data_IF_422771642590
#
_entry.id   IF_422771642590
#
_cell.length_a   1.000
_cell.length_b   1.000
_cell.length_c   1.000
_cell.angle_alpha   90.00
_cell.angle_beta   90.00
_cell.angle_gamma   90.00
#
_symmetry.space_group_name_H-M   'P 1'
#
loop_
_entity.id
_entity.type
_entity.pdbx_description
1 polymer ?
2 branched ?
3 branched ?
4 non-polymer ?
5 non-polymer ?
6 water ?
#
# COMPACT_ATOMS: atom_id res chain seq x y z
N UNK A 1 -25.37 -27.43 -20.72
CA UNK A 1 -24.39 -28.34 -21.37
C UNK A 1 -23.08 -28.33 -20.60
N UNK A 2 -22.73 -29.47 -20.04
CA UNK A 2 -21.54 -29.67 -19.23
C UNK A 2 -20.24 -29.08 -19.79
N UNK A 3 -19.94 -29.36 -21.06
CA UNK A 3 -18.71 -28.89 -21.68
C UNK A 3 -18.66 -27.38 -21.88
N UNK A 4 -19.82 -26.76 -22.10
CA UNK A 4 -19.89 -25.33 -22.27
C UNK A 4 -19.58 -24.69 -20.90
N UNK A 5 -20.17 -25.26 -19.86
CA UNK A 5 -19.94 -24.75 -18.52
C UNK A 5 -18.48 -24.93 -18.13
N UNK A 6 -17.89 -26.04 -18.53
CA UNK A 6 -16.49 -26.31 -18.24
C UNK A 6 -15.59 -25.28 -18.91
N UNK A 7 -15.85 -24.98 -20.18
CA UNK A 7 -15.03 -24.00 -20.90
C UNK A 7 -15.18 -22.59 -20.33
N UNK A 8 -16.37 -22.25 -19.86
CA UNK A 8 -16.57 -20.93 -19.27
C UNK A 8 -15.78 -20.86 -17.97
N UNK A 9 -15.78 -21.96 -17.23
CA UNK A 9 -15.06 -22.01 -15.97
C UNK A 9 -13.57 -21.80 -16.19
N UNK A 10 -13.03 -22.41 -17.24
CA UNK A 10 -11.61 -22.24 -17.55
C UNK A 10 -11.32 -20.76 -17.88
N UNK A 11 -12.21 -20.12 -18.65
CA UNK A 11 -12.05 -18.71 -19.00
C UNK A 11 -12.17 -17.83 -17.75
N UNK A 12 -13.04 -18.23 -16.82
CA UNK A 12 -13.22 -17.50 -15.56
C UNK A 12 -11.94 -17.59 -14.71
N UNK A 13 -11.39 -18.80 -14.63
CA UNK A 13 -10.16 -19.04 -13.87
C UNK A 13 -9.00 -18.28 -14.49
N UNK A 14 -8.84 -18.37 -15.81
CA UNK A 14 -7.75 -17.65 -16.47
C UNK A 14 -7.86 -16.13 -16.32
N UNK A 15 -9.08 -15.61 -16.33
CA UNK A 15 -9.33 -14.18 -16.16
C UNK A 15 -8.91 -13.78 -14.74
N UNK A 16 -9.22 -14.66 -13.79
CA UNK A 16 -8.89 -14.44 -12.37
C UNK A 16 -7.37 -14.47 -12.16
N UNK A 17 -6.68 -15.39 -12.84
CA UNK A 17 -5.23 -15.48 -12.72
C UNK A 17 -4.58 -14.18 -13.18
N UNK A 18 -5.05 -13.65 -14.30
CA UNK A 18 -4.53 -12.41 -14.85
C UNK A 18 -4.82 -11.22 -13.93
N UNK A 19 -6.02 -11.16 -13.38
CA UNK A 19 -6.38 -10.06 -12.49
C UNK A 19 -5.61 -10.07 -11.19
N UNK A 20 -5.32 -11.25 -10.66
CA UNK A 20 -4.57 -11.36 -9.41
C UNK A 20 -3.15 -10.88 -9.67
N UNK A 21 -2.61 -11.23 -10.84
CA UNK A 21 -1.26 -10.81 -11.17
C UNK A 21 -1.19 -9.30 -11.34
N UNK A 22 -2.25 -8.71 -11.90
CA UNK A 22 -2.33 -7.26 -12.07
C UNK A 22 -2.35 -6.59 -10.71
N UNK A 23 -3.07 -7.20 -9.78
CA UNK A 23 -3.17 -6.71 -8.40
C UNK A 23 -1.77 -6.75 -7.75
N UNK A 24 -1.04 -7.85 -7.93
CA UNK A 24 0.31 -7.97 -7.37
C UNK A 24 1.25 -6.93 -7.95
N UNK A 25 1.18 -6.72 -9.27
CA UNK A 25 2.00 -5.71 -9.96
C UNK A 25 1.72 -4.30 -9.45
N UNK A 26 0.44 -3.96 -9.28
CA UNK A 26 0.06 -2.64 -8.82
C UNK A 26 0.54 -2.44 -7.38
N UNK A 27 0.44 -3.49 -6.57
CA UNK A 27 0.88 -3.40 -5.19
C UNK A 27 2.39 -3.17 -5.14
N UNK A 28 3.15 -3.90 -5.94
CA UNK A 28 4.60 -3.74 -5.97
C UNK A 28 4.97 -2.29 -6.39
N UNK A 29 4.28 -1.79 -7.41
CA UNK A 29 4.49 -0.43 -7.93
C UNK A 29 4.27 0.60 -6.81
N UNK A 30 3.17 0.44 -6.06
CA UNK A 30 2.86 1.36 -4.96
C UNK A 30 3.86 1.25 -3.80
N UNK A 31 4.54 0.11 -3.70
CA UNK A 31 5.56 -0.10 -2.66
C UNK A 31 6.94 0.40 -3.10
N UNK A 32 7.00 1.07 -4.25
CA UNK A 32 8.26 1.61 -4.72
C UNK A 32 9.10 0.72 -5.61
N UNK A 33 8.53 -0.38 -6.10
CA UNK A 33 9.29 -1.27 -6.95
C UNK A 33 9.70 -0.56 -8.24
N UNK A 34 11.00 -0.55 -8.51
CA UNK A 34 11.52 0.09 -9.71
C UNK A 34 11.59 -1.00 -10.78
N UNK A 35 11.40 -0.60 -12.02
CA UNK A 35 11.41 -1.52 -13.15
C UNK A 35 12.62 -2.48 -13.17
N UNK A 36 12.34 -3.77 -13.18
CA UNK A 36 13.37 -4.78 -13.21
C UNK A 36 14.20 -4.90 -11.93
N UNK A 37 13.75 -4.25 -10.87
CA UNK A 37 14.46 -4.29 -9.59
C UNK A 37 13.60 -4.94 -8.52
N UNK A 38 14.25 -5.58 -7.56
CA UNK A 38 13.52 -6.21 -6.47
C UNK A 38 13.07 -5.08 -5.56
N UNK A 39 12.05 -5.31 -4.74
CA UNK A 39 11.60 -4.25 -3.84
C UNK A 39 11.59 -4.73 -2.40
N UNK A 40 11.51 -3.76 -1.49
CA UNK A 40 11.53 -4.02 -0.06
C UNK A 40 10.27 -3.48 0.60
N UNK A 41 9.81 -4.19 1.63
CA UNK A 41 8.62 -3.83 2.37
C UNK A 41 8.89 -4.11 3.86
N UNK A 42 8.26 -3.33 4.73
CA UNK A 42 8.39 -3.54 6.16
C UNK A 42 7.10 -3.11 6.86
N UNK A 43 6.78 -3.77 7.97
CA UNK A 43 5.58 -3.41 8.75
C UNK A 43 6.07 -2.60 9.97
N UNK A 44 7.38 -2.37 10.01
CA UNK A 44 8.04 -1.63 11.07
C UNK A 44 8.08 -2.35 12.41
N UNK A 45 7.80 -3.65 12.40
CA UNK A 45 7.79 -4.46 13.61
C UNK A 45 9.18 -5.03 13.94
N UNK A 46 9.57 -4.93 15.21
CA UNK A 46 10.85 -5.45 15.66
C UNK A 46 10.65 -6.85 16.23
N UNK A 47 11.52 -7.77 15.83
CA UNK A 47 11.44 -9.15 16.27
C UNK A 47 12.79 -9.82 16.09
N UNK A 48 13.00 -11.00 16.70
CA UNK A 48 14.26 -11.75 16.60
C UNK A 48 14.46 -12.21 15.16
N UNK A 49 15.70 -12.40 14.75
CA UNK A 49 16.00 -12.82 13.39
C UNK A 49 15.21 -14.03 12.89
N UNK A 50 15.03 -15.06 13.73
CA UNK A 50 14.30 -16.24 13.30
C UNK A 50 12.85 -15.92 12.93
N UNK A 51 12.26 -14.93 13.60
CA UNK A 51 10.87 -14.52 13.34
C UNK A 51 10.78 -13.78 12.01
N UNK A 52 11.77 -12.91 11.73
CA UNK A 52 11.78 -12.14 10.49
C UNK A 52 11.88 -13.09 9.30
N UNK A 53 12.80 -14.05 9.42
CA UNK A 53 13.04 -15.02 8.38
C UNK A 53 11.76 -15.82 8.09
N UNK A 54 11.09 -16.26 9.14
CA UNK A 54 9.87 -17.03 9.01
C UNK A 54 8.78 -16.21 8.33
N UNK A 55 8.67 -14.95 8.73
CA UNK A 55 7.67 -14.04 8.17
C UNK A 55 7.89 -13.83 6.66
N UNK A 56 9.09 -13.40 6.28
CA UNK A 56 9.40 -13.16 4.88
C UNK A 56 9.21 -14.41 4.04
N UNK A 57 9.67 -15.55 4.57
CA UNK A 57 9.54 -16.83 3.88
C UNK A 57 8.07 -17.14 3.61
N UNK A 58 7.23 -16.89 4.61
CA UNK A 58 5.79 -17.12 4.49
C UNK A 58 5.17 -16.25 3.39
N UNK A 59 5.72 -15.06 3.20
CA UNK A 59 5.25 -14.12 2.18
C UNK A 59 5.96 -14.34 0.85
N UNK A 60 6.71 -15.43 0.74
CA UNK A 60 7.46 -15.77 -0.48
C UNK A 60 8.56 -14.76 -0.80
N UNK A 61 9.22 -14.27 0.24
CA UNK A 61 10.31 -13.33 0.06
C UNK A 61 11.43 -13.77 0.97
N UNK A 62 12.36 -12.88 1.27
CA UNK A 62 13.47 -13.20 2.16
C UNK A 62 13.85 -11.94 2.91
N UNK A 63 14.64 -12.09 3.98
CA UNK A 63 15.09 -10.94 4.75
C UNK A 63 15.93 -10.12 3.77
N UNK A 64 15.72 -8.81 3.76
CA UNK A 64 16.43 -7.90 2.86
C UNK A 64 17.93 -8.11 2.79
N UNK A 65 18.47 -8.08 1.58
CA UNK A 65 19.90 -8.27 1.31
C UNK A 65 20.44 -7.16 0.38
N UNK A 66 21.31 -6.28 0.88
CA UNK A 66 21.87 -5.21 0.05
C UNK A 66 23.01 -5.82 -0.78
N UNK A 67 22.85 -5.84 -2.09
CA UNK A 67 23.87 -6.40 -2.98
C UNK A 67 24.79 -5.32 -3.51
N UNK A 68 24.41 -4.07 -3.28
CA UNK A 68 25.19 -2.90 -3.72
C UNK A 68 24.72 -1.66 -2.96
N UNK A 69 25.43 -0.54 -3.17
CA UNK A 69 25.11 0.73 -2.50
C UNK A 69 23.71 1.27 -2.77
N UNK A 70 23.19 1.00 -3.96
CA UNK A 70 21.85 1.44 -4.35
C UNK A 70 20.80 0.72 -3.49
N UNK A 71 20.89 -0.60 -3.44
CA UNK A 71 19.97 -1.43 -2.66
C UNK A 71 20.11 -1.14 -1.19
N UNK A 72 21.33 -0.88 -0.75
CA UNK A 72 21.58 -0.58 0.65
C UNK A 72 20.84 0.68 1.04
N UNK A 73 20.98 1.73 0.22
CA UNK A 73 20.32 2.99 0.47
C UNK A 73 18.81 2.81 0.46
N UNK A 74 18.31 1.99 -0.46
CA UNK A 74 16.88 1.69 -0.58
C UNK A 74 16.36 1.00 0.68
N UNK A 75 17.07 -0.02 1.16
CA UNK A 75 16.68 -0.74 2.38
C UNK A 75 16.69 0.22 3.59
N UNK A 76 17.73 1.02 3.68
CA UNK A 76 17.88 1.99 4.75
C UNK A 76 16.66 2.91 4.80
N UNK A 77 16.19 3.34 3.62
CA UNK A 77 15.04 4.23 3.51
C UNK A 77 13.73 3.56 3.85
N UNK A 78 13.62 2.28 3.58
CA UNK A 78 12.41 1.51 3.88
C UNK A 78 12.33 1.24 5.40
N UNK A 79 13.46 0.77 5.95
CA UNK A 79 13.56 0.43 7.36
C UNK A 79 13.33 1.59 8.32
N UNK A 80 14.01 2.71 8.08
CA UNK A 80 13.92 3.91 8.91
C UNK A 80 14.73 3.76 10.21
N UNK A 81 14.88 2.54 10.67
CA UNK A 81 15.65 2.22 11.88
C UNK A 81 16.49 0.98 11.61
N UNK A 82 17.26 0.54 12.61
CA UNK A 82 18.10 -0.65 12.43
C UNK A 82 17.23 -1.87 12.16
N UNK A 83 17.60 -2.60 11.11
CA UNK A 83 16.85 -3.79 10.70
C UNK A 83 17.80 -4.93 10.37
N UNK A 84 17.30 -6.16 10.52
CA UNK A 84 18.12 -7.33 10.19
C UNK A 84 18.29 -7.44 8.67
N UNK A 85 19.42 -7.98 8.25
CA UNK A 85 19.70 -8.20 6.84
C UNK A 85 19.74 -9.72 6.67
N UNK A 86 19.53 -10.20 5.45
CA UNK A 86 19.55 -11.63 5.20
C UNK A 86 20.96 -12.17 5.03
N UNK A 87 21.79 -11.94 6.05
CA UNK A 87 23.21 -12.34 6.04
C UNK A 87 23.59 -12.80 7.44
N UNK A 88 24.25 -13.96 7.56
CA UNK A 88 24.68 -14.48 8.89
C UNK A 88 25.93 -15.35 8.78
N UNK A 89 26.67 -15.51 9.89
CA UNK A 89 27.83 -16.41 9.91
C UNK A 89 27.54 -17.54 10.91
N UNK A 90 26.27 -17.94 10.97
CA UNK A 90 25.81 -19.00 11.86
C UNK A 90 26.36 -20.38 11.50
N UNK A 91 26.50 -20.67 10.21
CA UNK A 91 26.97 -21.97 9.78
C UNK A 91 28.44 -22.20 10.10
N UNK A 92 29.28 -21.20 9.83
CA UNK A 92 30.71 -21.26 10.11
C UNK A 92 31.16 -19.90 10.57
N UNK A 93 31.52 -19.80 11.85
CA UNK A 93 31.95 -18.53 12.43
C UNK A 93 32.98 -17.81 11.58
N UNK A 94 32.71 -16.56 11.25
CA UNK A 94 33.64 -15.78 10.47
C UNK A 94 33.28 -15.63 9.01
N UNK A 95 32.60 -16.62 8.44
CA UNK A 95 32.23 -16.59 7.02
C UNK A 95 30.77 -16.22 6.85
N UNK A 96 30.51 -14.97 6.51
CA UNK A 96 29.14 -14.53 6.33
C UNK A 96 28.60 -15.04 4.99
N UNK A 97 27.36 -15.52 5.02
CA UNK A 97 26.67 -16.07 3.86
C UNK A 97 25.30 -15.45 3.77
N UNK A 98 24.72 -15.44 2.57
CA UNK A 98 23.38 -14.92 2.39
C UNK A 98 22.44 -16.04 2.83
N UNK A 99 21.32 -15.68 3.43
CA UNK A 99 20.36 -16.69 3.90
C UNK A 99 19.88 -17.58 2.76
N UNK A 100 19.93 -17.04 1.55
CA UNK A 100 19.51 -17.78 0.35
C UNK A 100 20.66 -18.51 -0.35
N UNK A 101 21.86 -18.45 0.22
CA UNK A 101 23.00 -19.13 -0.36
C UNK A 101 24.11 -18.26 -0.92
N UNK A 102 25.35 -18.69 -0.73
CA UNK A 102 26.48 -17.96 -1.25
C UNK A 102 27.20 -17.10 -0.24
N UNK A 103 28.49 -16.90 -0.50
CA UNK A 103 29.33 -16.09 0.38
C UNK A 103 29.13 -14.61 0.12
N UNK A 104 29.20 -13.83 1.19
CA UNK A 104 29.04 -12.38 1.14
C UNK A 104 30.10 -11.73 0.25
N UNK A 105 29.66 -10.86 -0.66
CA UNK A 105 30.57 -10.13 -1.52
C UNK A 105 30.54 -8.67 -1.09
N UNK A 106 29.60 -7.90 -1.64
CA UNK A 106 29.48 -6.49 -1.26
C UNK A 106 29.18 -6.41 0.23
N UNK A 107 29.80 -5.45 0.92
CA UNK A 107 29.58 -5.27 2.35
C UNK A 107 29.69 -3.76 2.67
N UNK A 108 29.15 -3.35 3.81
CA UNK A 108 29.19 -1.93 4.19
C UNK A 108 29.34 -1.83 5.70
N UNK A 109 30.28 -2.62 6.23
CA UNK A 109 30.55 -2.68 7.66
C UNK A 109 31.05 -1.37 8.24
N UNK A 110 30.61 -1.08 9.46
CA UNK A 110 31.05 0.11 10.16
C UNK A 110 32.49 -0.18 10.56
N UNK A 111 33.19 0.87 10.95
CA UNK A 111 34.59 0.77 11.38
C UNK A 111 34.65 -0.25 12.52
N UNK A 112 35.64 -1.14 12.46
CA UNK A 112 35.83 -2.16 13.50
C UNK A 112 34.76 -3.27 13.61
N UNK A 113 33.93 -3.42 12.59
CA UNK A 113 32.93 -4.47 12.57
C UNK A 113 33.22 -5.29 11.32
N UNK A 114 32.86 -6.59 11.31
CA UNK A 114 32.19 -7.36 12.38
C UNK A 114 33.16 -7.77 13.49
N UNK A 115 32.67 -7.96 14.71
CA UNK A 115 33.56 -8.31 15.81
C UNK A 115 33.16 -9.54 16.65
N UNK A 116 32.05 -10.20 16.32
CA UNK A 116 31.55 -11.36 17.07
C UNK A 116 31.72 -11.12 18.57
N UNK A 117 31.25 -9.95 19.01
CA UNK A 117 31.40 -9.52 20.39
C UNK A 117 30.94 -10.46 21.46
N UNK A 118 31.78 -10.57 22.50
CA UNK A 118 31.47 -11.40 23.65
C UNK A 118 31.19 -12.84 23.30
N UNK A 119 30.09 -13.37 23.84
CA UNK A 119 29.70 -14.75 23.60
C UNK A 119 29.42 -15.02 22.12
N UNK A 120 29.30 -13.95 21.31
CA UNK A 120 29.07 -14.11 19.89
C UNK A 120 27.95 -13.30 19.28
N UNK A 121 28.10 -12.97 18.00
CA UNK A 121 27.11 -12.23 17.23
C UNK A 121 27.13 -12.82 15.83
N UNK A 122 26.05 -13.50 15.43
CA UNK A 122 26.00 -14.14 14.11
C UNK A 122 25.07 -13.54 13.05
N UNK A 123 24.31 -12.53 13.43
CA UNK A 123 23.39 -11.88 12.50
C UNK A 123 23.94 -10.49 12.14
N UNK A 124 23.33 -9.85 11.15
CA UNK A 124 23.77 -8.55 10.68
C UNK A 124 22.61 -7.56 10.67
N UNK A 125 22.88 -6.34 11.12
CA UNK A 125 21.87 -5.30 11.14
C UNK A 125 22.36 -4.06 10.37
N UNK A 126 21.47 -3.42 9.62
CA UNK A 126 21.82 -2.20 8.90
C UNK A 126 21.36 -1.10 9.86
N UNK A 127 22.26 -0.20 10.22
CA UNK A 127 21.90 0.86 11.14
C UNK A 127 21.40 2.11 10.42
N UNK A 128 21.03 3.15 11.18
CA UNK A 128 20.49 4.38 10.62
C UNK A 128 21.31 5.08 9.53
N UNK A 129 22.64 5.05 9.64
CA UNK A 129 23.52 5.71 8.64
C UNK A 129 23.81 4.79 7.45
N UNK A 130 23.19 3.61 7.46
CA UNK A 130 23.35 2.66 6.36
C UNK A 130 24.48 1.67 6.51
N UNK A 131 25.36 1.86 7.50
CA UNK A 131 26.48 0.95 7.70
C UNK A 131 25.99 -0.31 8.44
N UNK A 132 26.80 -1.35 8.45
CA UNK A 132 26.44 -2.62 9.08
C UNK A 132 27.21 -2.98 10.34
N UNK A 133 26.55 -3.76 11.20
CA UNK A 133 27.13 -4.26 12.45
C UNK A 133 26.60 -5.67 12.70
N UNK A 134 27.45 -6.58 13.15
CA UNK A 134 26.99 -7.93 13.46
C UNK A 134 26.43 -7.91 14.88
N UNK A 135 25.30 -8.59 15.10
CA UNK A 135 24.68 -8.62 16.41
C UNK A 135 24.08 -9.97 16.69
N UNK A 136 23.56 -10.13 17.91
CA UNK A 136 22.91 -11.37 18.30
C UNK A 136 21.60 -11.52 17.52
N UNK A 137 21.38 -12.72 17.01
CA UNK A 137 20.17 -13.06 16.26
C UNK A 137 18.94 -13.03 17.17
N UNK A 138 19.18 -13.06 18.49
CA UNK A 138 18.12 -13.05 19.49
C UNK A 138 17.57 -11.65 19.76
N UNK A 139 18.32 -10.62 19.35
CA UNK A 139 17.88 -9.26 19.54
C UNK A 139 16.75 -8.93 18.57
N UNK A 140 15.93 -7.94 18.94
CA UNK A 140 14.79 -7.52 18.14
C UNK A 140 15.13 -6.33 17.26
N UNK A 141 15.01 -6.51 15.96
CA UNK A 141 15.29 -5.43 15.00
C UNK A 141 14.12 -5.39 14.01
N UNK A 142 14.01 -4.31 13.25
CA UNK A 142 12.93 -4.14 12.29
C UNK A 142 12.93 -5.21 11.20
N UNK A 143 11.75 -5.75 10.92
CA UNK A 143 11.57 -6.78 9.89
C UNK A 143 11.37 -6.16 8.51
N UNK A 144 12.35 -6.33 7.63
CA UNK A 144 12.31 -5.81 6.27
C UNK A 144 12.51 -6.98 5.29
N UNK A 145 11.53 -7.20 4.42
CA UNK A 145 11.61 -8.29 3.43
C UNK A 145 11.86 -7.76 2.04
N UNK A 146 12.50 -8.56 1.21
CA UNK A 146 12.74 -8.20 -0.17
C UNK A 146 12.00 -9.22 -1.03
N UNK A 147 11.50 -8.75 -2.15
CA UNK A 147 10.76 -9.56 -3.09
C UNK A 147 11.44 -9.44 -4.45
N UNK A 148 11.43 -10.53 -5.24
CA UNK A 148 12.05 -10.62 -6.58
C UNK A 148 11.87 -9.45 -7.54
N UNK A 149 12.90 -9.26 -8.38
CA UNK A 149 12.93 -8.22 -9.41
C UNK A 149 12.03 -8.58 -10.59
N UNK B 1 -23.98 -35.94 -10.03
CA UNK B 1 -22.74 -35.61 -9.28
C UNK B 1 -21.88 -34.58 -10.00
N UNK B 2 -21.52 -34.84 -11.27
CA UNK B 2 -20.71 -33.91 -12.04
C UNK B 2 -21.33 -32.51 -12.07
N UNK B 3 -22.63 -32.45 -12.35
CA UNK B 3 -23.34 -31.18 -12.40
C UNK B 3 -23.30 -30.45 -11.07
N UNK B 4 -23.30 -31.22 -9.99
CA UNK B 4 -23.26 -30.65 -8.65
C UNK B 4 -21.86 -30.11 -8.36
N UNK B 5 -20.83 -30.87 -8.73
CA UNK B 5 -19.44 -30.44 -8.53
C UNK B 5 -19.20 -29.14 -9.27
N UNK B 6 -19.69 -29.09 -10.50
CA UNK B 6 -19.54 -27.93 -11.37
C UNK B 6 -20.20 -26.67 -10.79
N UNK B 7 -21.43 -26.84 -10.32
CA UNK B 7 -22.20 -25.75 -9.74
C UNK B 7 -21.49 -25.24 -8.50
N UNK B 8 -20.98 -26.17 -7.69
CA UNK B 8 -20.25 -25.82 -6.47
C UNK B 8 -18.98 -25.04 -6.80
N UNK B 9 -18.32 -25.42 -7.89
CA UNK B 9 -17.09 -24.74 -8.28
C UNK B 9 -17.34 -23.34 -8.81
N UNK B 10 -18.46 -23.16 -9.50
CA UNK B 10 -18.83 -21.84 -10.01
C UNK B 10 -19.07 -20.91 -8.82
N UNK B 11 -19.63 -21.45 -7.74
CA UNK B 11 -19.89 -20.66 -6.54
C UNK B 11 -18.58 -20.20 -5.90
N UNK B 12 -17.60 -21.10 -5.81
CA UNK B 12 -16.28 -20.78 -5.25
C UNK B 12 -15.61 -19.66 -6.08
N UNK B 13 -15.74 -19.75 -7.41
CA UNK B 13 -15.16 -18.75 -8.30
C UNK B 13 -15.76 -17.37 -8.06
N UNK B 14 -17.09 -17.30 -7.93
CA UNK B 14 -17.75 -16.00 -7.70
C UNK B 14 -17.29 -15.36 -6.40
N UNK B 15 -17.10 -16.19 -5.38
CA UNK B 15 -16.64 -15.73 -4.08
C UNK B 15 -15.20 -15.22 -4.19
N UNK B 16 -14.37 -15.96 -4.92
CA UNK B 16 -12.98 -15.58 -5.10
C UNK B 16 -12.86 -14.26 -5.87
N UNK B 17 -13.73 -14.06 -6.84
CA UNK B 17 -13.75 -12.83 -7.65
C UNK B 17 -14.14 -11.64 -6.78
N UNK B 18 -15.12 -11.85 -5.90
CA UNK B 18 -15.57 -10.79 -5.00
C UNK B 18 -14.45 -10.47 -4.01
N UNK B 19 -13.79 -11.52 -3.53
CA UNK B 19 -12.70 -11.36 -2.58
C UNK B 19 -11.53 -10.55 -3.16
N UNK B 20 -11.18 -10.79 -4.43
CA UNK B 20 -10.08 -10.04 -5.06
C UNK B 20 -10.47 -8.59 -5.26
N UNK B 21 -11.74 -8.34 -5.59
CA UNK B 21 -12.20 -6.98 -5.78
C UNK B 21 -12.06 -6.23 -4.47
N UNK B 22 -12.34 -6.92 -3.36
CA UNK B 22 -12.21 -6.33 -2.03
C UNK B 22 -10.74 -5.99 -1.76
N UNK B 23 -9.83 -6.88 -2.17
CA UNK B 23 -8.39 -6.65 -2.01
C UNK B 23 -7.99 -5.38 -2.75
N UNK B 24 -8.53 -5.21 -3.95
CA UNK B 24 -8.23 -4.02 -4.76
C UNK B 24 -8.74 -2.75 -4.06
N UNK B 25 -9.95 -2.82 -3.51
CA UNK B 25 -10.53 -1.66 -2.81
C UNK B 25 -9.71 -1.28 -1.59
N UNK B 26 -9.37 -2.26 -0.77
CA UNK B 26 -8.59 -1.97 0.42
C UNK B 26 -7.22 -1.42 0.05
N UNK B 27 -6.60 -1.94 -1.01
CA UNK B 27 -5.30 -1.43 -1.40
C UNK B 27 -5.39 0.04 -1.81
N UNK B 28 -6.32 0.37 -2.70
CA UNK B 28 -6.49 1.76 -3.18
C UNK B 28 -6.71 2.71 -2.01
N UNK B 29 -7.53 2.27 -1.05
CA UNK B 29 -7.84 3.05 0.15
C UNK B 29 -6.56 3.31 0.96
N UNK B 30 -5.75 2.27 1.20
CA UNK B 30 -4.51 2.43 1.97
C UNK B 30 -3.51 3.35 1.27
N UNK B 31 -3.63 3.46 -0.04
CA UNK B 31 -2.74 4.30 -0.83
C UNK B 31 -3.30 5.70 -1.02
N UNK B 32 -4.35 6.03 -0.26
CA UNK B 32 -4.93 7.35 -0.32
C UNK B 32 -6.03 7.66 -1.32
N UNK B 33 -6.65 6.65 -1.94
CA UNK B 33 -7.73 6.94 -2.89
C UNK B 33 -8.93 7.51 -2.13
N UNK B 34 -9.38 8.68 -2.56
CA UNK B 34 -10.52 9.33 -1.91
C UNK B 34 -11.81 8.87 -2.57
N UNK B 35 -12.90 8.97 -1.83
CA UNK B 35 -14.22 8.55 -2.32
C UNK B 35 -14.60 9.28 -3.59
N UNK B 36 -15.01 8.51 -4.60
CA UNK B 36 -15.42 9.06 -5.87
C UNK B 36 -14.38 9.86 -6.65
N UNK B 37 -13.12 9.69 -6.31
CA UNK B 37 -12.03 10.40 -6.97
C UNK B 37 -11.08 9.40 -7.59
N UNK B 38 -10.38 9.81 -8.63
CA UNK B 38 -9.43 8.94 -9.30
C UNK B 38 -8.29 8.60 -8.37
N UNK B 39 -7.71 7.43 -8.57
CA UNK B 39 -6.60 6.95 -7.76
C UNK B 39 -5.28 7.27 -8.48
N UNK B 40 -4.44 8.10 -7.87
CA UNK B 40 -3.13 8.45 -8.43
C UNK B 40 -2.07 7.73 -7.60
N UNK B 41 -1.08 7.15 -8.27
CA UNK B 41 -0.03 6.41 -7.57
C UNK B 41 1.30 6.46 -8.32
N UNK B 42 2.41 6.45 -7.57
CA UNK B 42 3.74 6.50 -8.15
C UNK B 42 4.71 5.55 -7.44
N UNK B 43 5.75 5.11 -8.16
CA UNK B 43 6.78 4.25 -7.58
C UNK B 43 8.02 5.11 -7.35
N UNK B 44 7.92 6.39 -7.69
CA UNK B 44 8.98 7.40 -7.54
C UNK B 44 10.14 7.23 -8.50
N UNK B 45 9.92 6.50 -9.59
CA UNK B 45 10.98 6.29 -10.57
C UNK B 45 10.87 7.33 -11.67
N UNK B 46 12.02 7.82 -12.13
CA UNK B 46 12.08 8.81 -13.19
C UNK B 46 12.45 8.08 -14.47
N UNK B 47 11.73 8.37 -15.55
CA UNK B 47 11.96 7.72 -16.84
C UNK B 47 11.40 8.59 -17.96
N UNK B 48 11.75 8.27 -19.22
CA UNK B 48 11.25 9.05 -20.37
C UNK B 48 9.74 8.81 -20.49
N UNK B 49 9.04 9.74 -21.16
CA UNK B 49 7.60 9.66 -21.30
C UNK B 49 7.07 8.34 -21.87
N UNK B 50 7.78 7.81 -22.87
CA UNK B 50 7.37 6.56 -23.50
C UNK B 50 7.33 5.39 -22.53
N UNK B 51 8.26 5.40 -21.57
CA UNK B 51 8.32 4.36 -20.55
C UNK B 51 7.18 4.54 -19.56
N UNK B 52 6.89 5.79 -19.19
CA UNK B 52 5.79 6.07 -18.27
C UNK B 52 4.50 5.54 -18.87
N UNK B 53 4.26 5.83 -20.15
CA UNK B 53 3.06 5.36 -20.82
C UNK B 53 2.98 3.85 -20.84
N UNK B 54 4.11 3.19 -21.12
CA UNK B 54 4.17 1.74 -21.16
C UNK B 54 3.91 1.13 -19.79
N UNK B 55 4.53 1.70 -18.76
CA UNK B 55 4.37 1.22 -17.39
C UNK B 55 2.92 1.29 -16.91
N UNK B 56 2.30 2.46 -17.02
CA UNK B 56 0.92 2.61 -16.58
C UNK B 56 -0.04 1.68 -17.33
N UNK B 57 0.24 1.44 -18.61
CA UNK B 57 -0.59 0.56 -19.43
C UNK B 57 -0.48 -0.88 -18.96
N UNK B 58 0.71 -1.27 -18.53
CA UNK B 58 0.94 -2.62 -18.05
C UNK B 58 0.15 -2.86 -16.76
N UNK B 59 -0.12 -1.79 -16.03
CA UNK B 59 -0.88 -1.86 -14.78
C UNK B 59 -2.36 -1.63 -15.03
N UNK B 60 -2.71 -1.47 -16.31
CA UNK B 60 -4.08 -1.22 -16.74
C UNK B 60 -4.56 0.14 -16.26
N UNK B 61 -3.65 1.11 -16.28
CA UNK B 61 -3.96 2.47 -15.89
C UNK B 61 -3.55 3.40 -17.02
N UNK B 62 -3.36 4.68 -16.71
CA UNK B 62 -2.93 5.69 -17.70
C UNK B 62 -2.05 6.74 -17.01
N UNK B 63 -1.32 7.54 -17.79
CA UNK B 63 -0.45 8.57 -17.21
C UNK B 63 -1.40 9.60 -16.58
N UNK B 64 -1.13 9.98 -15.34
CA UNK B 64 -1.97 10.91 -14.62
C UNK B 64 -2.33 12.16 -15.41
N UNK B 65 -3.60 12.55 -15.33
CA UNK B 65 -4.09 13.74 -16.02
C UNK B 65 -4.95 14.60 -15.08
N UNK B 66 -4.54 15.86 -14.84
CA UNK B 66 -5.31 16.75 -13.97
C UNK B 66 -6.43 17.38 -14.81
N UNK B 67 -7.68 17.07 -14.51
CA UNK B 67 -8.82 17.64 -15.25
C UNK B 67 -9.26 18.97 -14.61
N UNK B 68 -8.75 19.26 -13.42
CA UNK B 68 -9.10 20.47 -12.69
C UNK B 68 -8.05 20.77 -11.62
N UNK B 69 -8.20 21.88 -10.92
CA UNK B 69 -7.25 22.28 -9.88
C UNK B 69 -7.16 21.29 -8.72
N UNK B 70 -8.27 20.65 -8.40
CA UNK B 70 -8.32 19.68 -7.31
C UNK B 70 -7.46 18.45 -7.64
N UNK B 71 -7.57 17.97 -8.87
CA UNK B 71 -6.81 16.81 -9.32
C UNK B 71 -5.35 17.18 -9.52
N UNK B 72 -5.10 18.43 -9.92
CA UNK B 72 -3.75 18.88 -10.13
C UNK B 72 -2.98 18.87 -8.80
N UNK B 73 -3.66 19.27 -7.72
CA UNK B 73 -3.05 19.28 -6.40
C UNK B 73 -2.84 17.85 -5.89
N UNK B 74 -3.82 16.98 -6.15
CA UNK B 74 -3.75 15.57 -5.76
C UNK B 74 -2.52 14.89 -6.37
N UNK B 75 -2.28 15.13 -7.67
CA UNK B 75 -1.13 14.58 -8.38
C UNK B 75 0.16 15.21 -7.82
N UNK B 76 0.12 16.52 -7.57
CA UNK B 76 1.27 17.24 -7.03
C UNK B 76 1.81 16.60 -5.75
N UNK B 77 0.91 16.24 -4.84
CA UNK B 77 1.36 15.62 -3.60
C UNK B 77 1.79 14.16 -3.71
N UNK B 78 1.28 13.44 -4.71
CA UNK B 78 1.69 12.04 -4.89
C UNK B 78 3.08 12.01 -5.50
N UNK B 79 3.31 12.84 -6.52
CA UNK B 79 4.59 12.92 -7.21
C UNK B 79 5.69 13.52 -6.34
N UNK B 80 5.43 14.69 -5.76
CA UNK B 80 6.37 15.41 -4.90
C UNK B 80 7.56 16.02 -5.68
N UNK B 81 7.78 15.54 -6.89
CA UNK B 81 8.86 16.01 -7.75
C UNK B 81 8.26 16.25 -9.12
N UNK B 82 9.08 16.69 -10.08
CA UNK B 82 8.58 16.95 -11.43
C UNK B 82 8.20 15.62 -12.07
N UNK B 83 6.95 15.52 -12.52
CA UNK B 83 6.44 14.30 -13.11
C UNK B 83 5.73 14.57 -14.43
N UNK B 84 5.77 13.60 -15.34
CA UNK B 84 5.08 13.74 -16.62
C UNK B 84 3.57 13.66 -16.42
N UNK B 85 2.84 14.35 -17.27
CA UNK B 85 1.39 14.35 -17.28
C UNK B 85 0.99 13.70 -18.61
N UNK B 86 -0.22 13.16 -18.68
CA UNK B 86 -0.69 12.53 -19.90
C UNK B 86 -1.17 13.53 -20.93
N UNK B 87 -0.31 14.48 -21.30
CA UNK B 87 -0.64 15.53 -22.26
C UNK B 87 0.56 15.81 -23.16
N UNK B 88 0.34 15.98 -24.46
CA UNK B 88 1.41 16.28 -25.43
C UNK B 88 0.87 17.13 -26.60
N UNK B 89 1.76 17.81 -27.32
CA UNK B 89 1.35 18.58 -28.50
C UNK B 89 2.14 18.11 -29.71
N UNK B 90 2.29 16.79 -29.81
CA UNK B 90 3.01 16.15 -30.91
C UNK B 90 2.33 16.30 -32.28
N UNK B 91 1.00 16.32 -32.30
CA UNK B 91 0.25 16.44 -33.57
C UNK B 91 0.32 17.85 -34.15
N UNK B 92 -0.23 18.82 -33.44
CA UNK B 92 -0.17 20.21 -33.89
C UNK B 92 0.44 21.01 -32.76
N UNK B 93 1.63 21.53 -33.01
CA UNK B 93 2.40 22.32 -32.07
C UNK B 93 1.52 23.41 -31.48
N UNK B 94 1.45 23.46 -30.15
CA UNK B 94 0.65 24.45 -29.47
C UNK B 94 -0.72 23.93 -29.11
N UNK B 95 -1.09 22.81 -29.71
CA UNK B 95 -2.38 22.19 -29.43
C UNK B 95 -2.11 20.98 -28.56
N UNK B 96 -2.24 21.16 -27.25
CA UNK B 96 -2.03 20.05 -26.33
C UNK B 96 -3.25 19.14 -26.24
N UNK B 97 -3.01 17.85 -26.38
CA UNK B 97 -4.05 16.82 -26.34
C UNK B 97 -3.73 15.80 -25.26
N UNK B 98 -4.78 15.23 -24.64
CA UNK B 98 -4.58 14.21 -23.63
C UNK B 98 -4.22 12.93 -24.36
N UNK B 99 -3.41 12.09 -23.73
CA UNK B 99 -3.00 10.82 -24.31
C UNK B 99 -4.19 9.86 -24.51
N UNK B 100 -5.25 10.11 -23.74
CA UNK B 100 -6.46 9.31 -23.80
C UNK B 100 -7.49 9.91 -24.76
N UNK B 101 -7.11 11.00 -25.42
CA UNK B 101 -7.99 11.67 -26.36
C UNK B 101 -8.60 12.97 -25.86
N UNK B 102 -8.78 13.93 -26.77
CA UNK B 102 -9.38 15.19 -26.39
C UNK B 102 -8.43 16.36 -26.24
N UNK B 103 -8.95 17.56 -26.46
CA UNK B 103 -8.17 18.79 -26.35
C UNK B 103 -8.01 19.16 -24.90
N UNK B 104 -6.89 19.80 -24.61
CA UNK B 104 -6.58 20.26 -23.27
C UNK B 104 -7.61 21.28 -22.83
N UNK B 105 -8.25 21.03 -21.70
CA UNK B 105 -9.21 21.97 -21.14
C UNK B 105 -8.46 22.72 -20.02
N UNK B 106 -8.41 22.13 -18.83
CA UNK B 106 -7.71 22.73 -17.71
C UNK B 106 -6.21 22.76 -17.97
N UNK B 107 -5.57 23.86 -17.61
CA UNK B 107 -4.13 24.00 -17.77
C UNK B 107 -3.63 24.83 -16.60
N UNK B 108 -2.35 24.67 -16.28
CA UNK B 108 -1.76 25.42 -15.18
C UNK B 108 -0.31 25.73 -15.54
N UNK B 109 -0.14 26.47 -16.63
CA UNK B 109 1.19 26.83 -17.12
C UNK B 109 1.95 27.81 -16.24
N UNK B 110 3.26 27.60 -16.22
CA UNK B 110 4.18 28.45 -15.49
C UNK B 110 4.41 29.66 -16.40
N UNK B 111 4.80 30.78 -15.82
CA UNK B 111 5.05 32.00 -16.59
C UNK B 111 6.02 31.70 -17.72
N UNK B 112 5.73 32.26 -18.89
CA UNK B 112 6.56 32.09 -20.09
C UNK B 112 6.54 30.69 -20.68
N UNK B 113 5.58 29.87 -20.26
CA UNK B 113 5.43 28.51 -20.79
C UNK B 113 4.02 28.41 -21.37
N UNK B 114 3.83 27.54 -22.38
CA UNK B 114 4.83 26.67 -23.00
C UNK B 114 5.68 27.46 -24.00
N UNK B 115 6.97 27.12 -24.10
CA UNK B 115 7.86 27.83 -25.01
C UNK B 115 8.49 26.97 -26.10
N UNK B 116 8.21 25.67 -26.07
CA UNK B 116 8.77 24.74 -27.06
C UNK B 116 10.26 25.02 -27.26
N UNK B 117 10.94 25.26 -26.14
CA UNK B 117 12.35 25.61 -26.13
C UNK B 117 13.32 24.71 -26.91
N UNK B 118 14.33 25.36 -27.48
CA UNK B 118 15.37 24.67 -28.23
C UNK B 118 14.88 23.82 -29.38
N UNK B 119 15.31 22.56 -29.39
CA UNK B 119 14.93 21.62 -30.45
C UNK B 119 13.43 21.31 -30.44
N UNK B 120 12.75 21.74 -29.39
CA UNK B 120 11.33 21.49 -29.28
C UNK B 120 11.04 20.68 -28.02
N UNK B 121 9.88 20.97 -27.42
CA UNK B 121 9.44 20.30 -26.21
C UNK B 121 7.97 19.96 -26.41
N UNK B 122 7.64 18.68 -26.49
CA UNK B 122 6.27 18.26 -26.70
C UNK B 122 5.55 17.54 -25.56
N UNK B 123 6.23 17.35 -24.44
CA UNK B 123 5.63 16.72 -23.27
C UNK B 123 5.40 17.77 -22.20
N UNK B 124 4.66 17.40 -21.15
CA UNK B 124 4.35 18.32 -20.07
C UNK B 124 4.67 17.72 -18.70
N UNK B 125 5.25 18.53 -17.82
CA UNK B 125 5.58 18.06 -16.48
C UNK B 125 4.93 18.99 -15.47
N UNK B 126 4.43 18.44 -14.38
CA UNK B 126 3.86 19.25 -13.31
C UNK B 126 5.08 19.41 -12.39
N UNK B 127 5.57 20.63 -12.26
CA UNK B 127 6.71 20.89 -11.40
C UNK B 127 6.34 21.04 -9.93
N UNK B 128 7.36 21.04 -9.07
CA UNK B 128 7.19 21.12 -7.61
C UNK B 128 6.08 22.03 -7.10
N UNK B 129 5.97 23.23 -7.68
CA UNK B 129 4.98 24.24 -7.30
C UNK B 129 3.55 23.91 -7.74
N UNK B 130 3.41 22.98 -8.68
CA UNK B 130 2.11 22.60 -9.17
C UNK B 130 1.88 23.14 -10.57
N UNK B 131 2.70 24.10 -10.98
CA UNK B 131 2.61 24.70 -12.30
C UNK B 131 3.14 23.74 -13.35
N UNK B 132 2.86 24.04 -14.61
CA UNK B 132 3.28 23.18 -15.70
C UNK B 132 4.37 23.80 -16.56
N UNK B 133 5.18 22.95 -17.16
CA UNK B 133 6.24 23.36 -18.06
C UNK B 133 6.31 22.31 -19.15
N UNK B 134 6.43 22.75 -20.40
CA UNK B 134 6.52 21.79 -21.48
C UNK B 134 7.98 21.40 -21.56
N UNK B 135 8.25 20.12 -21.80
CA UNK B 135 9.63 19.65 -21.85
C UNK B 135 9.78 18.52 -22.85
N UNK B 136 11.02 18.22 -23.19
CA UNK B 136 11.32 17.14 -24.12
C UNK B 136 10.83 15.82 -23.51
N UNK B 137 10.17 15.02 -24.33
CA UNK B 137 9.63 13.74 -23.90
C UNK B 137 10.74 12.74 -23.56
N UNK B 138 11.93 12.98 -24.11
CA UNK B 138 13.07 12.11 -23.88
C UNK B 138 13.73 12.30 -22.53
N UNK B 139 13.38 13.39 -21.84
CA UNK B 139 13.94 13.64 -20.52
C UNK B 139 13.26 12.69 -19.51
N UNK B 140 13.94 12.39 -18.41
CA UNK B 140 13.41 11.48 -17.40
C UNK B 140 12.70 12.16 -16.25
N UNK B 141 11.42 11.89 -16.09
CA UNK B 141 10.65 12.50 -15.01
C UNK B 141 9.86 11.42 -14.29
N UNK B 142 9.39 11.73 -13.08
CA UNK B 142 8.64 10.79 -12.25
C UNK B 142 7.40 10.21 -12.94
N UNK B 143 7.21 8.90 -12.76
CA UNK B 143 6.07 8.16 -13.33
C UNK B 143 4.91 8.11 -12.34
N UNK B 144 3.80 8.74 -12.71
CA UNK B 144 2.60 8.76 -11.89
C UNK B 144 1.43 8.24 -12.73
N UNK B 145 0.81 7.16 -12.26
CA UNK B 145 -0.32 6.54 -12.96
C UNK B 145 -1.64 6.92 -12.30
N UNK B 146 -2.70 6.80 -13.09
CA UNK B 146 -4.06 7.11 -12.67
C UNK B 146 -4.98 5.92 -12.92
N UNK B 147 -5.87 5.67 -11.97
CA UNK B 147 -6.84 4.57 -12.07
C UNK B 147 -8.22 5.18 -11.80
N UNK B 148 -9.27 4.63 -12.42
CA UNK B 148 -10.64 5.13 -12.27
C UNK B 148 -11.18 5.33 -10.85
N UNK B 149 -12.07 6.32 -10.73
CA UNK B 149 -12.72 6.71 -9.49
C UNK B 149 -13.73 5.67 -9.02
N UNK C 1 -11.84 -37.07 -20.30
CA UNK C 1 -11.58 -35.61 -20.23
C UNK C 1 -12.38 -34.89 -19.15
N UNK C 2 -13.71 -34.85 -19.29
CA UNK C 2 -14.61 -34.16 -18.35
C UNK C 2 -14.18 -34.18 -16.87
N UNK C 3 -14.12 -35.37 -16.28
CA UNK C 3 -13.75 -35.54 -14.87
C UNK C 3 -12.32 -35.10 -14.58
N UNK C 4 -11.41 -35.33 -15.50
CA UNK C 4 -10.03 -34.94 -15.30
C UNK C 4 -9.94 -33.41 -15.32
N UNK C 5 -10.60 -32.78 -16.30
CA UNK C 5 -10.60 -31.32 -16.40
C UNK C 5 -11.22 -30.70 -15.16
N UNK C 6 -12.26 -31.35 -14.65
CA UNK C 6 -12.95 -30.86 -13.46
C UNK C 6 -12.07 -30.96 -12.22
N UNK C 7 -11.37 -32.08 -12.06
CA UNK C 7 -10.47 -32.30 -10.92
C UNK C 7 -9.32 -31.29 -10.98
N UNK C 8 -8.82 -31.02 -12.17
CA UNK C 8 -7.75 -30.05 -12.32
C UNK C 8 -8.23 -28.66 -11.92
N UNK C 9 -9.38 -28.25 -12.44
CA UNK C 9 -9.90 -26.93 -12.12
C UNK C 9 -10.14 -26.74 -10.65
N UNK C 10 -10.43 -27.83 -9.96
CA UNK C 10 -10.62 -27.77 -8.52
C UNK C 10 -9.28 -27.41 -7.88
N UNK C 11 -8.20 -28.00 -8.40
CA UNK C 11 -6.86 -27.73 -7.89
C UNK C 11 -6.44 -26.30 -8.25
N UNK C 12 -6.89 -25.84 -9.42
CA UNK C 12 -6.60 -24.50 -9.90
C UNK C 12 -7.25 -23.48 -8.96
N UNK C 13 -8.49 -23.75 -8.55
CA UNK C 13 -9.23 -22.86 -7.66
C UNK C 13 -8.56 -22.84 -6.29
N UNK C 14 -8.21 -24.03 -5.79
CA UNK C 14 -7.53 -24.14 -4.50
C UNK C 14 -6.21 -23.37 -4.52
N UNK C 15 -5.49 -23.45 -5.63
CA UNK C 15 -4.23 -22.75 -5.76
C UNK C 15 -4.44 -21.23 -5.73
N UNK C 16 -5.49 -20.77 -6.39
CA UNK C 16 -5.81 -19.35 -6.42
C UNK C 16 -6.25 -18.83 -5.08
N UNK C 17 -6.93 -19.66 -4.32
CA UNK C 17 -7.37 -19.27 -2.98
C UNK C 17 -6.15 -19.04 -2.08
N UNK C 18 -5.16 -19.93 -2.20
CA UNK C 18 -3.93 -19.80 -1.41
C UNK C 18 -3.15 -18.57 -1.84
N UNK C 19 -3.08 -18.32 -3.14
CA UNK C 19 -2.37 -17.16 -3.64
C UNK C 19 -3.01 -15.88 -3.16
N UNK C 20 -4.34 -15.79 -3.23
CA UNK C 20 -5.02 -14.59 -2.79
C UNK C 20 -4.83 -14.37 -1.28
N UNK C 21 -4.81 -15.46 -0.52
CA UNK C 21 -4.60 -15.34 0.91
C UNK C 21 -3.21 -14.77 1.16
N UNK C 22 -2.21 -15.22 0.40
CA UNK C 22 -0.85 -14.72 0.56
C UNK C 22 -0.75 -13.25 0.16
N UNK C 23 -1.47 -12.89 -0.89
CA UNK C 23 -1.51 -11.50 -1.36
C UNK C 23 -2.07 -10.62 -0.22
N UNK C 24 -3.13 -11.11 0.44
CA UNK C 24 -3.73 -10.35 1.54
C UNK C 24 -2.73 -10.24 2.70
N UNK C 25 -1.98 -11.30 2.96
CA UNK C 25 -0.98 -11.27 4.02
C UNK C 25 0.08 -10.22 3.72
N UNK C 26 0.57 -10.19 2.48
CA UNK C 26 1.59 -9.22 2.09
C UNK C 26 1.03 -7.80 2.16
N UNK C 27 -0.22 -7.65 1.77
CA UNK C 27 -0.87 -6.33 1.79
C UNK C 27 -1.04 -5.82 3.22
N UNK C 28 -1.41 -6.72 4.14
CA UNK C 28 -1.59 -6.35 5.54
C UNK C 28 -0.23 -5.95 6.15
N UNK C 29 0.80 -6.72 5.78
CA UNK C 29 2.16 -6.46 6.24
C UNK C 29 2.61 -5.06 5.81
N UNK C 30 2.43 -4.73 4.53
CA UNK C 30 2.83 -3.41 4.05
C UNK C 30 1.97 -2.28 4.64
N UNK C 31 0.77 -2.63 5.10
CA UNK C 31 -0.12 -1.66 5.71
C UNK C 31 0.25 -1.47 7.18
N UNK C 32 1.28 -2.19 7.63
CA UNK C 32 1.74 -2.05 9.00
C UNK C 32 1.18 -2.99 10.05
N UNK C 33 0.44 -4.01 9.64
CA UNK C 33 -0.11 -4.96 10.60
C UNK C 33 1.02 -5.70 11.35
N UNK C 34 0.98 -5.65 12.66
CA UNK C 34 1.96 -6.34 13.49
C UNK C 34 1.38 -7.73 13.71
N UNK C 35 2.24 -8.72 13.91
CA UNK C 35 1.78 -10.09 14.09
C UNK C 35 0.80 -10.30 15.25
N UNK C 36 -0.33 -10.92 14.95
CA UNK C 36 -1.35 -11.18 15.95
C UNK C 36 -2.06 -9.95 16.51
N UNK C 37 -1.91 -8.80 15.86
CA UNK C 37 -2.55 -7.56 16.31
C UNK C 37 -3.50 -7.03 15.25
N UNK C 38 -4.59 -6.41 15.69
CA UNK C 38 -5.55 -5.84 14.76
C UNK C 38 -4.87 -4.63 14.14
N UNK C 39 -5.29 -4.20 12.97
CA UNK C 39 -4.65 -3.03 12.39
C UNK C 39 -5.62 -1.98 11.89
N UNK C 40 -5.14 -0.74 11.88
CA UNK C 40 -5.91 0.42 11.49
C UNK C 40 -5.36 1.01 10.19
N UNK C 41 -6.26 1.39 9.28
CA UNK C 41 -5.89 1.95 7.98
C UNK C 41 -6.75 3.18 7.67
N UNK C 42 -6.16 4.15 6.98
CA UNK C 42 -6.87 5.37 6.60
C UNK C 42 -6.41 5.82 5.22
N UNK C 43 -7.28 6.55 4.54
CA UNK C 43 -6.95 7.12 3.22
C UNK C 43 -6.76 8.62 3.40
N UNK C 44 -6.83 9.06 4.66
CA UNK C 44 -6.68 10.46 5.06
C UNK C 44 -7.80 11.39 4.60
N UNK C 45 -8.93 10.80 4.22
CA UNK C 45 -10.07 11.59 3.80
C UNK C 45 -10.98 11.90 4.98
N UNK C 46 -11.48 13.13 5.05
CA UNK C 46 -12.39 13.55 6.11
C UNK C 46 -13.82 13.42 5.59
N UNK C 47 -14.71 12.86 6.39
CA UNK C 47 -16.10 12.67 5.98
C UNK C 47 -16.98 12.48 7.21
N UNK C 48 -18.31 12.54 7.05
CA UNK C 48 -19.25 12.37 8.16
C UNK C 48 -19.25 10.91 8.62
N UNK C 49 -19.62 10.68 9.88
CA UNK C 49 -19.63 9.33 10.46
C UNK C 49 -20.33 8.25 9.65
N UNK C 50 -21.51 8.56 9.11
CA UNK C 50 -22.25 7.59 8.32
C UNK C 50 -21.45 7.10 7.11
N UNK C 51 -20.72 8.01 6.48
CA UNK C 51 -19.91 7.64 5.34
C UNK C 51 -18.73 6.79 5.76
N UNK C 52 -18.20 7.04 6.95
CA UNK C 52 -17.08 6.24 7.44
C UNK C 52 -17.55 4.81 7.69
N UNK C 53 -18.69 4.68 8.35
CA UNK C 53 -19.26 3.36 8.65
C UNK C 53 -19.47 2.55 7.38
N UNK C 54 -20.11 3.17 6.40
CA UNK C 54 -20.39 2.51 5.13
C UNK C 54 -19.09 2.11 4.43
N UNK C 55 -18.11 3.01 4.44
CA UNK C 55 -16.81 2.75 3.81
C UNK C 55 -16.08 1.57 4.44
N UNK C 56 -15.97 1.56 5.76
CA UNK C 56 -15.29 0.47 6.43
C UNK C 56 -16.02 -0.85 6.22
N UNK C 57 -17.35 -0.82 6.26
CA UNK C 57 -18.14 -2.03 6.07
C UNK C 57 -17.86 -2.65 4.71
N UNK C 58 -17.85 -1.80 3.68
CA UNK C 58 -17.58 -2.25 2.32
C UNK C 58 -16.20 -2.92 2.22
N UNK C 59 -15.25 -2.47 3.03
CA UNK C 59 -13.90 -3.03 3.05
C UNK C 59 -13.86 -4.24 3.99
N UNK C 60 -15.01 -4.60 4.55
CA UNK C 60 -15.14 -5.70 5.49
C UNK C 60 -14.37 -5.44 6.78
N UNK C 61 -14.37 -4.18 7.20
CA UNK C 61 -13.72 -3.77 8.42
C UNK C 61 -14.75 -3.02 9.26
N UNK C 62 -14.30 -2.29 10.27
CA UNK C 62 -15.20 -1.51 11.11
C UNK C 62 -14.52 -0.20 11.46
N UNK C 63 -15.28 0.80 11.89
CA UNK C 63 -14.71 2.08 12.26
C UNK C 63 -13.80 1.82 13.47
N UNK C 64 -12.57 2.31 13.41
CA UNK C 64 -11.57 2.11 14.46
C UNK C 64 -12.10 2.28 15.89
N UNK C 65 -11.83 1.27 16.72
CA UNK C 65 -12.25 1.27 18.12
C UNK C 65 -11.10 0.92 19.07
N UNK C 66 -10.66 1.87 19.90
CA UNK C 66 -9.57 1.58 20.83
C UNK C 66 -10.12 0.83 22.06
N UNK C 67 -9.54 -0.32 22.38
CA UNK C 67 -10.00 -1.09 23.53
C UNK C 67 -9.06 -0.87 24.72
N UNK C 68 -7.98 -0.15 24.49
CA UNK C 68 -6.99 0.14 25.53
C UNK C 68 -6.13 1.32 25.11
N UNK C 69 -5.26 1.78 26.00
CA UNK C 69 -4.39 2.94 25.73
C UNK C 69 -3.47 2.73 24.53
N UNK C 70 -2.98 1.51 24.38
CA UNK C 70 -2.10 1.15 23.28
C UNK C 70 -2.82 1.39 21.95
N UNK C 71 -3.98 0.77 21.80
CA UNK C 71 -4.80 0.90 20.59
C UNK C 71 -5.23 2.34 20.37
N UNK C 72 -5.44 3.07 21.45
CA UNK C 72 -5.84 4.46 21.37
C UNK C 72 -4.73 5.27 20.73
N UNK C 73 -3.49 4.99 21.12
CA UNK C 73 -2.33 5.69 20.58
C UNK C 73 -2.11 5.26 19.13
N UNK C 74 -2.27 3.97 18.86
CA UNK C 74 -2.10 3.40 17.53
C UNK C 74 -2.99 4.12 16.51
N UNK C 75 -4.26 4.31 16.88
CA UNK C 75 -5.21 4.99 16.01
C UNK C 75 -4.75 6.42 15.77
N UNK C 76 -4.28 7.07 16.83
CA UNK C 76 -3.81 8.42 16.76
C UNK C 76 -2.67 8.56 15.74
N UNK C 77 -1.71 7.64 15.80
CA UNK C 77 -0.57 7.67 14.89
C UNK C 77 -0.95 7.41 13.43
N UNK C 78 -1.97 6.58 13.24
CA UNK C 78 -2.45 6.27 11.89
C UNK C 78 -3.23 7.45 11.31
N UNK C 79 -4.22 7.94 12.06
CA UNK C 79 -5.05 9.05 11.63
C UNK C 79 -4.33 10.37 11.44
N UNK C 80 -3.46 10.72 12.38
CA UNK C 80 -2.67 11.96 12.37
C UNK C 80 -3.47 13.23 12.71
N UNK C 81 -4.75 13.24 12.36
CA UNK C 81 -5.65 14.36 12.65
C UNK C 81 -6.87 13.74 13.35
N UNK C 82 -7.77 14.56 13.90
CA UNK C 82 -8.92 14.00 14.59
C UNK C 82 -9.74 13.09 13.67
N UNK C 83 -10.03 11.90 14.17
CA UNK C 83 -10.77 10.89 13.43
C UNK C 83 -11.95 10.36 14.24
N UNK C 84 -12.92 9.78 13.56
CA UNK C 84 -14.09 9.20 14.21
C UNK C 84 -13.73 7.81 14.76
N UNK C 85 -14.29 7.48 15.91
CA UNK C 85 -14.12 6.18 16.54
C UNK C 85 -15.44 5.44 16.34
N UNK C 86 -15.42 4.10 16.39
CA UNK C 86 -16.65 3.34 16.21
C UNK C 86 -17.45 3.30 17.50
N UNK C 87 -17.73 4.47 18.03
CA UNK C 87 -18.45 4.63 19.29
C UNK C 87 -19.44 5.80 19.18
N UNK C 88 -20.72 5.56 19.51
CA UNK C 88 -21.77 6.60 19.49
C UNK C 88 -22.84 6.32 20.55
N UNK C 89 -23.63 7.34 20.89
CA UNK C 89 -24.74 7.17 21.83
C UNK C 89 -26.01 7.56 21.06
N UNK C 90 -26.04 7.17 19.80
CA UNK C 90 -27.16 7.45 18.90
C UNK C 90 -28.44 6.74 19.30
N UNK C 91 -28.33 5.50 19.77
CA UNK C 91 -29.49 4.72 20.14
C UNK C 91 -30.19 5.24 21.37
N UNK C 92 -29.41 5.60 22.38
CA UNK C 92 -29.95 6.13 23.62
C UNK C 92 -28.99 7.20 24.13
N UNK C 93 -29.42 8.45 24.09
CA UNK C 93 -28.59 9.57 24.54
C UNK C 93 -27.95 9.28 25.89
N UNK C 94 -26.64 9.50 25.98
CA UNK C 94 -25.91 9.27 27.21
C UNK C 94 -25.29 7.88 27.32
N UNK C 95 -25.78 6.94 26.54
CA UNK C 95 -25.25 5.57 26.56
C UNK C 95 -24.36 5.30 25.37
N UNK C 96 -23.06 5.51 25.53
CA UNK C 96 -22.13 5.25 24.45
C UNK C 96 -21.92 3.76 24.28
N UNK C 97 -22.18 3.29 23.06
CA UNK C 97 -22.06 1.89 22.70
C UNK C 97 -21.12 1.74 21.49
N UNK C 98 -20.53 0.57 21.35
CA UNK C 98 -19.66 0.28 20.22
C UNK C 98 -20.58 0.11 19.03
N UNK C 99 -20.11 0.47 17.83
CA UNK C 99 -20.92 0.30 16.63
C UNK C 99 -21.14 -1.19 16.38
N UNK C 100 -20.25 -2.01 16.95
CA UNK C 100 -20.33 -3.46 16.83
C UNK C 100 -21.21 -4.04 17.94
N UNK C 101 -21.77 -3.17 18.78
CA UNK C 101 -22.63 -3.60 19.88
C UNK C 101 -21.90 -3.72 21.21
N UNK C 102 -22.60 -3.37 22.28
CA UNK C 102 -22.00 -3.47 23.61
C UNK C 102 -21.52 -2.17 24.20
N UNK C 103 -21.52 -2.09 25.52
CA UNK C 103 -21.08 -0.88 26.23
C UNK C 103 -19.56 -0.81 26.29
N UNK C 104 -19.04 0.41 26.41
CA UNK C 104 -17.60 0.66 26.47
C UNK C 104 -16.90 -0.10 27.59
N UNK C 105 -15.80 -0.76 27.26
CA UNK C 105 -14.99 -1.49 28.24
C UNK C 105 -13.80 -0.58 28.60
N UNK C 106 -13.48 0.34 27.70
CA UNK C 106 -12.38 1.28 27.87
C UNK C 106 -12.80 2.63 27.33
N UNK C 107 -12.39 3.69 28.03
CA UNK C 107 -12.70 5.06 27.61
C UNK C 107 -11.56 5.98 28.02
N UNK C 108 -11.49 7.15 27.40
CA UNK C 108 -10.43 8.11 27.70
C UNK C 108 -10.97 9.52 27.44
N UNK C 109 -12.12 9.81 28.03
CA UNK C 109 -12.78 11.10 27.87
C UNK C 109 -12.03 12.29 28.44
N UNK C 110 -12.07 13.40 27.71
CA UNK C 110 -11.45 14.64 28.15
C UNK C 110 -12.35 15.13 29.29
N UNK C 111 -11.82 15.98 30.17
CA UNK C 111 -12.60 16.50 31.29
C UNK C 111 -13.91 17.13 30.83
N UNK C 112 -15.00 16.77 31.50
CA UNK C 112 -16.34 17.27 31.20
C UNK C 112 -16.96 16.75 29.91
N UNK C 113 -16.37 15.69 29.35
CA UNK C 113 -16.88 15.06 28.14
C UNK C 113 -17.31 13.66 28.54
N UNK C 114 -18.31 13.08 27.85
CA UNK C 114 -19.07 13.65 26.73
C UNK C 114 -20.18 14.58 27.22
N UNK C 115 -20.36 15.71 26.53
CA UNK C 115 -21.36 16.68 26.93
C UNK C 115 -22.58 16.91 26.03
N UNK C 116 -22.65 16.26 24.88
CA UNK C 116 -23.74 16.42 23.91
C UNK C 116 -24.00 17.92 23.67
N UNK C 117 -22.91 18.65 23.46
CA UNK C 117 -23.00 20.09 23.30
C UNK C 117 -23.97 20.72 22.29
N UNK C 118 -24.67 21.74 22.73
CA UNK C 118 -25.59 22.46 21.86
C UNK C 118 -26.63 21.61 21.18
N UNK C 119 -26.64 21.69 19.86
CA UNK C 119 -27.60 20.95 19.04
C UNK C 119 -27.47 19.44 19.21
N UNK C 120 -26.36 18.99 19.77
CA UNK C 120 -26.17 17.57 20.01
C UNK C 120 -24.87 17.01 19.45
N UNK C 121 -24.32 16.02 20.15
CA UNK C 121 -23.09 15.36 19.74
C UNK C 121 -23.23 13.88 20.07
N UNK C 122 -23.36 13.05 19.03
CA UNK C 122 -23.52 11.61 19.24
C UNK C 122 -22.34 10.76 18.79
N UNK C 123 -21.31 11.40 18.25
CA UNK C 123 -20.14 10.68 17.78
C UNK C 123 -18.91 11.00 18.63
N UNK C 124 -17.85 10.22 18.46
CA UNK C 124 -16.62 10.43 19.22
C UNK C 124 -15.37 10.57 18.36
N UNK C 125 -14.54 11.55 18.70
CA UNK C 125 -13.31 11.80 17.98
C UNK C 125 -12.17 11.64 18.98
N UNK C 126 -11.00 11.23 18.50
CA UNK C 126 -9.82 11.13 19.36
C UNK C 126 -8.95 12.31 18.89
N UNK C 127 -8.85 13.31 19.75
CA UNK C 127 -8.11 14.53 19.45
C UNK C 127 -6.62 14.30 19.24
N UNK C 128 -5.89 15.36 18.95
CA UNK C 128 -4.45 15.26 18.71
C UNK C 128 -3.64 15.15 20.01
N UNK C 129 -4.25 14.60 21.06
CA UNK C 129 -3.57 14.40 22.34
C UNK C 129 -4.06 13.12 23.05
N UNK C 130 -4.84 12.30 22.35
CA UNK C 130 -5.33 11.05 22.90
C UNK C 130 -6.65 11.07 23.65
N UNK C 131 -7.03 12.22 24.20
CA UNK C 131 -8.28 12.31 24.96
C UNK C 131 -9.46 12.25 24.01
N UNK C 132 -10.62 11.87 24.54
CA UNK C 132 -11.82 11.75 23.72
C UNK C 132 -12.74 12.93 23.94
N UNK C 133 -13.53 13.23 22.92
CA UNK C 133 -14.52 14.29 22.95
C UNK C 133 -15.65 13.85 22.04
N UNK C 134 -16.88 13.98 22.50
CA UNK C 134 -17.99 13.62 21.63
C UNK C 134 -18.25 14.81 20.71
N UNK C 135 -18.55 14.55 19.45
CA UNK C 135 -18.83 15.60 18.49
C UNK C 135 -19.98 15.21 17.59
N UNK C 136 -20.40 16.16 16.77
CA UNK C 136 -21.48 15.94 15.83
C UNK C 136 -21.04 14.90 14.79
N UNK C 137 -21.93 13.96 14.51
CA UNK C 137 -21.66 12.91 13.54
C UNK C 137 -21.64 13.47 12.13
N UNK C 138 -22.16 14.68 11.97
CA UNK C 138 -22.21 15.36 10.68
C UNK C 138 -20.90 16.08 10.31
N UNK C 139 -20.03 16.30 11.29
CA UNK C 139 -18.75 16.95 11.03
C UNK C 139 -17.90 15.98 10.22
N UNK C 140 -16.97 16.51 9.42
CA UNK C 140 -16.10 15.69 8.58
C UNK C 140 -14.80 15.37 9.29
N UNK C 141 -14.61 14.11 9.64
CA UNK C 141 -13.38 13.71 10.31
C UNK C 141 -12.71 12.59 9.52
N UNK C 142 -11.44 12.35 9.81
CA UNK C 142 -10.65 11.33 9.12
C UNK C 142 -11.20 9.92 9.28
N UNK C 143 -11.34 9.23 8.16
CA UNK C 143 -11.86 7.86 8.12
C UNK C 143 -10.75 6.88 8.47
N UNK C 144 -10.95 6.12 9.55
CA UNK C 144 -9.95 5.12 9.96
C UNK C 144 -10.68 3.79 10.17
N UNK C 145 -10.33 2.78 9.38
CA UNK C 145 -10.96 1.47 9.51
C UNK C 145 -10.08 0.50 10.29
N UNK C 146 -10.72 -0.47 10.91
CA UNK C 146 -10.05 -1.47 11.72
C UNK C 146 -10.28 -2.85 11.13
N UNK C 147 -9.24 -3.68 11.18
CA UNK C 147 -9.30 -5.04 10.67
C UNK C 147 -8.80 -5.99 11.76
N UNK C 148 -9.38 -7.20 11.83
CA UNK C 148 -9.04 -8.25 12.80
C UNK C 148 -7.57 -8.64 12.92
N UNK C 149 -7.20 -9.06 14.12
CA UNK C 149 -5.86 -9.52 14.46
C UNK C 149 -5.56 -10.85 13.77
#
# INVERSE_FOLDING_TARGET
AIEVKLANMEAEINTLKSKLELTNKLHAFSMGKKSGKKFFVTNHERMPFSKVKALCSELRGTVAIPRNAEENKAIQEVAKTSAFLGITDEVTEGQFMYVTGGRLTYSNWKKDEPNDHGSGEDCVTIVDNGLWNDISCQKKKTAVCEFPA
AIEVKLANMEAEINTLKSKLELTNKLHAFSMGKKSGKKFFVTNHERMPFSKVKALCSELRGTVAIPRNAEENKAIQEVAKTSAFLGITDEVTEGQFMYVTGGRLTYSNWKKDEPNDHGSGEDCVTIVDNGLWNDISCQKKKTAVCEFPA
AIEVKLANMEAEINTLKSKLELTNKLHAFSMGKKSGKKFFVTNHERMPFSKVKALCSELRGTVAIPRNAEENKAIQEVAKTSAFLGITDEVTEGQFMYVTGGRLTYSNWKKDEPNDHGSGEDCVTIVDNGLWNDISCQKKKTAVCEFPA
#
